data_IF_276232400156
#
_entry.id   IF_276232400156
#
_cell.length_a   1.000
_cell.length_b   1.000
_cell.length_c   1.000
_cell.angle_alpha   90.00
_cell.angle_beta   90.00
_cell.angle_gamma   90.00
#
_symmetry.space_group_name_H-M   'P 1'
#
loop_
_entity.id
_entity.type
_entity.pdbx_description
1 polymer ?
#
# COMPACT_ATOMS: atom_id res chain seq x y z
N UNK A 1 14.30 14.83 6.84
CA UNK A 1 14.03 14.22 8.79
C UNK A 1 13.10 14.95 8.83
N UNK A 2 12.86 16.54 8.20
CA UNK A 2 11.12 16.96 8.22
C UNK A 2 9.92 16.29 8.12
N UNK A 3 10.29 16.22 6.79
CA UNK A 3 9.22 15.17 6.35
C UNK A 3 8.47 13.75 7.14
N UNK A 4 9.80 13.23 8.24
CA UNK A 4 9.25 12.11 8.73
C UNK A 4 9.32 12.62 10.19
N UNK A 5 9.65 13.49 10.37
CA UNK A 5 8.93 14.37 11.94
C UNK A 5 7.35 15.17 11.25
N UNK A 6 7.01 15.55 10.92
CA UNK A 6 5.57 16.09 10.02
C UNK A 6 4.29 14.30 9.71
N UNK A 7 5.25 13.66 9.55
CA UNK A 7 5.19 12.31 9.18
C UNK A 7 4.51 11.97 10.36
N UNK A 8 5.56 11.58 11.43
CA UNK A 8 4.92 11.15 13.12
C UNK A 8 4.63 12.30 13.58
N UNK A 9 3.82 13.42 13.61
CA UNK A 9 3.27 14.39 14.39
C UNK A 9 2.09 14.29 13.13
N UNK A 10 1.39 14.06 12.31
CA UNK A 10 0.27 13.77 12.23
C UNK A 10 -0.52 12.93 12.07
N UNK A 11 0.46 11.03 12.14
CA UNK A 11 -0.05 10.08 12.74
C UNK A 11 -0.66 9.78 14.00
N UNK A 12 0.79 10.38 15.05
CA UNK A 12 0.22 10.74 15.99
C UNK A 12 -1.15 11.28 16.57
N UNK A 13 -1.32 12.52 15.97
CA UNK A 13 -2.28 13.09 16.48
C UNK A 13 -3.96 12.78 16.16
N UNK A 14 -3.81 11.81 14.95
CA UNK A 14 -5.03 11.42 14.74
C UNK A 14 -5.18 10.07 14.91
N UNK A 15 -4.24 9.41 15.66
CA UNK A 15 -4.15 8.40 16.61
C UNK A 15 -4.85 8.74 17.78
N UNK A 16 -4.03 9.63 18.58
CA UNK A 16 -5.17 10.21 19.71
C UNK A 16 -6.39 10.26 19.74
N UNK A 17 -7.25 11.15 18.94
CA UNK A 17 -8.37 11.31 18.54
C UNK A 17 -9.34 10.59 18.30
N UNK A 18 -8.63 9.62 17.47
CA UNK A 18 -9.39 8.00 17.38
C UNK A 18 -9.65 7.03 18.87
N UNK A 19 -8.50 7.29 19.35
CA UNK A 19 -8.19 6.65 20.89
C UNK A 19 -9.43 7.50 21.68
N UNK A 20 -9.67 8.48 21.65
CA UNK A 20 -10.22 9.26 22.68
C UNK A 20 -11.99 9.27 21.65
N UNK A 21 -12.47 8.97 20.29
CA UNK A 21 -13.72 8.81 20.04
C UNK A 21 -14.20 7.59 20.15
N UNK A 22 -13.10 6.52 20.58
CA UNK A 22 -13.30 4.60 21.20
C UNK A 22 -13.82 4.98 22.38
N UNK A 23 -13.38 5.57 23.15
CA UNK A 23 -12.97 6.04 24.63
C UNK A 23 -15.19 6.56 24.99
N UNK A 24 -15.18 7.31 23.69
CA UNK A 24 -16.53 7.75 24.27
C UNK A 24 -17.72 7.19 23.36
N UNK A 25 -17.02 6.28 22.70
CA UNK A 25 -18.03 5.13 21.86
C UNK A 25 -18.95 5.66 20.41
N UNK A 26 -17.98 7.00 20.04
CA UNK A 26 -18.20 7.05 18.96
C UNK A 26 -17.78 6.72 18.05
N UNK A 27 -17.98 5.22 17.38
CA UNK A 27 -17.50 3.85 16.16
C UNK A 27 -17.43 5.30 14.95
N UNK A 28 -18.50 5.77 14.66
CA UNK A 28 -18.41 6.52 13.46
C UNK A 28 -17.01 7.45 13.18
N UNK A 29 -17.03 8.37 14.13
CA UNK A 29 -15.91 8.98 13.92
C UNK A 29 -14.96 8.43 14.22
N UNK A 30 -14.52 7.40 15.21
CA UNK A 30 -13.78 6.54 14.80
C UNK A 30 -13.20 5.90 13.62
N UNK A 31 -14.05 5.72 12.83
CA UNK A 31 -13.99 4.77 11.66
C UNK A 31 -13.65 5.78 10.68
N UNK A 32 -13.96 7.49 10.38
CA UNK A 32 -13.23 8.41 9.77
C UNK A 32 -11.94 8.37 10.24
N UNK A 33 -12.01 9.00 11.21
CA UNK A 33 -10.38 8.67 11.96
C UNK A 33 -9.53 7.97 10.89
N UNK A 34 -9.88 6.91 11.27
CA UNK A 34 -9.03 5.11 10.47
C UNK A 34 -9.32 5.48 9.03
N UNK A 35 -10.02 5.89 8.17
CA UNK A 35 -10.12 6.15 6.68
C UNK A 35 -8.99 7.64 6.66
N UNK A 36 -9.38 8.33 7.20
CA UNK A 36 -7.65 9.61 7.21
C UNK A 36 -6.22 9.12 7.12
N UNK A 37 -6.03 8.22 8.50
CA UNK A 37 -5.17 7.74 8.30
C UNK A 37 -4.69 6.73 6.97
N UNK A 38 -5.63 6.33 6.57
CA UNK A 38 -5.40 5.56 5.66
C UNK A 38 -4.99 6.64 4.25
N UNK A 39 -5.67 6.94 3.98
CA UNK A 39 -5.71 8.19 3.22
C UNK A 39 -4.40 8.93 3.20
N UNK A 40 -4.06 9.31 4.20
CA UNK A 40 -2.36 9.76 4.31
C UNK A 40 -1.28 8.90 3.95
N UNK A 41 -1.64 7.46 4.50
CA UNK A 41 -0.17 6.38 3.71
C UNK A 41 -0.27 6.51 2.28
N UNK A 42 -1.41 6.78 2.13
CA UNK A 42 -1.63 6.33 0.29
C UNK A 42 -1.06 7.94 0.10
N UNK A 43 -1.55 9.06 0.32
CA UNK A 43 -1.06 10.42 0.02
C UNK A 43 0.40 10.84 -0.21
N UNK A 44 0.54 10.65 1.03
CA UNK A 44 2.34 11.31 1.86
C UNK A 44 3.21 10.32 1.97
N UNK A 45 3.13 9.47 1.94
CA UNK A 45 3.95 8.07 2.96
C UNK A 45 3.96 7.37 1.75
N UNK A 46 3.18 6.41 0.37
CA UNK A 46 3.50 5.35 -0.02
C UNK A 46 3.32 4.15 0.54
N UNK A 47 2.74 4.39 1.71
CA UNK A 47 2.80 2.70 2.83
C UNK A 47 1.89 2.40 2.53
N UNK A 48 1.52 1.37 1.98
CA UNK A 48 0.70 0.21 1.35
C UNK A 48 0.14 -0.58 2.46
N UNK A 49 1.05 -1.03 3.24
CA UNK A 49 0.60 -1.69 4.26
C UNK A 49 -0.07 -1.24 5.43
N UNK A 50 0.28 0.27 6.13
CA UNK A 50 0.17 0.93 7.11
C UNK A 50 -1.39 1.35 6.15
N UNK A 51 -1.48 1.66 4.99
CA UNK A 51 -2.77 1.86 4.58
C UNK A 51 -3.64 1.14 4.48
N UNK A 52 -3.51 -0.20 4.44
CA UNK A 52 -4.36 -1.31 4.24
C UNK A 52 -4.59 -1.79 5.86
N UNK A 53 -3.89 -1.63 6.69
CA UNK A 53 -4.39 -1.50 8.18
C UNK A 53 -5.44 -0.73 8.82
N UNK A 54 -5.35 0.51 8.44
CA UNK A 54 -6.35 1.59 8.60
C UNK A 54 -7.15 1.06 8.09
N UNK A 55 -7.57 0.85 7.09
CA UNK A 55 -8.84 0.28 6.64
C UNK A 55 -9.33 -0.44 6.92
N UNK A 56 -8.75 -1.62 7.59
CA UNK A 56 -9.23 -2.59 8.12
C UNK A 56 -9.75 -2.63 9.68
N UNK A 57 -9.38 -1.46 10.60
CA UNK A 57 -9.64 -0.78 11.28
C UNK A 57 -11.18 0.02 11.40
N UNK A 58 -11.04 1.19 9.93
CA UNK A 58 -12.20 2.05 9.47
C UNK A 58 -13.43 0.76 9.11
N UNK A 59 -13.13 -0.46 8.26
CA UNK A 59 -14.46 -0.98 8.43
C UNK A 59 -14.39 -1.78 10.13
N UNK A 60 -13.97 -2.12 10.71
CA UNK A 60 -15.04 -2.77 11.97
C UNK A 60 -15.86 -2.16 12.19
N UNK A 61 -15.11 -0.34 13.02
CA UNK A 61 -16.04 0.65 13.31
C UNK A 61 -17.07 0.86 12.56
N UNK A 62 -17.37 1.22 11.01
CA UNK A 62 -18.32 1.29 10.34
C UNK A 62 -19.17 -0.01 10.59
N UNK A 63 -18.52 -0.87 10.73
CA UNK A 63 -19.55 -1.93 11.45
C UNK A 63 -20.18 -1.77 12.24
N UNK A 64 -19.55 -1.46 13.36
CA UNK A 64 -19.88 -1.20 14.81
C UNK A 64 -20.85 -0.24 14.97
N UNK A 65 -20.61 0.94 13.98
CA UNK A 65 -21.35 2.27 13.97
C UNK A 65 -23.05 1.81 13.11
N UNK A 66 -23.18 0.53 12.13
CA UNK A 66 -24.06 -0.06 11.58
C UNK A 66 -24.39 0.79 10.73
N UNK A 67 -22.80 1.53 9.86
CA UNK A 67 -23.20 2.09 8.15
C UNK A 67 -22.26 1.61 7.39
N UNK A 68 -23.50 1.51 6.87
CA UNK A 68 -23.60 0.48 5.58
C UNK A 68 -22.69 0.91 4.59
N UNK A 69 -22.98 2.30 4.40
CA UNK A 69 -22.56 3.08 3.31
C UNK A 69 -21.01 3.33 3.22
N UNK A 70 -20.46 3.98 4.61
CA UNK A 70 -19.19 4.39 5.21
C UNK A 70 -18.30 2.60 4.94
N UNK A 71 -18.88 1.66 5.11
CA UNK A 71 -18.28 0.14 4.72
C UNK A 71 -17.73 -0.21 3.55
N UNK A 72 -18.72 -0.09 2.60
CA UNK A 72 -19.12 0.13 1.15
C UNK A 72 -17.61 0.47 0.72
N UNK A 73 -17.40 2.18 1.13
CA UNK A 73 -16.53 2.75 0.34
C UNK A 73 -15.26 2.25 0.86
N UNK A 74 -15.23 1.62 2.37
CA UNK A 74 -13.73 1.25 2.72
C UNK A 74 -13.44 -0.09 2.19
N UNK A 75 -14.39 -0.86 1.55
CA UNK A 75 -14.41 -2.03 1.04
C UNK A 75 -13.75 -2.01 -0.60
N UNK A 76 -13.97 -0.89 -0.83
CA UNK A 76 -13.68 -0.43 -1.85
C UNK A 76 -11.67 -0.04 -2.10
N UNK A 77 -11.82 0.84 -1.34
CA UNK A 77 -10.53 1.15 -0.93
C UNK A 77 -9.61 -0.25 -0.64
N UNK A 78 -9.75 -1.04 -0.03
CA UNK A 78 -9.19 -2.19 0.78
C UNK A 78 -8.87 -2.99 -1.14
N UNK A 79 -9.81 -3.10 -2.14
CA UNK A 79 -9.51 -3.73 -3.41
C UNK A 79 -8.36 -3.18 -3.86
N UNK A 80 -8.63 -1.63 -4.34
CA UNK A 80 -7.59 -1.24 -5.23
C UNK A 80 -5.94 -0.86 -4.17
N UNK A 81 -5.90 -1.00 -2.38
CA UNK A 81 -5.19 -1.09 -2.11
C UNK A 81 -4.43 -2.71 -2.37
N UNK A 82 -5.55 -3.77 -2.15
CA UNK A 82 -5.01 -5.53 -2.58
C UNK A 82 -4.15 -5.38 -4.04
N UNK A 83 -5.05 -4.54 -4.88
CA UNK A 83 -4.44 -4.65 -6.47
C UNK A 83 -3.13 -3.98 -6.56
N UNK A 84 -2.81 -3.05 -6.06
CA UNK A 84 -1.61 -2.42 -5.75
C UNK A 84 -0.61 -2.68 -5.15
N UNK A 85 -0.96 -3.91 -4.04
CA UNK A 85 0.04 -4.72 -3.49
C UNK A 85 0.75 -5.98 -4.17
N UNK A 86 -0.36 -6.37 -4.87
CA UNK A 86 -0.01 -7.79 -5.94
C UNK A 86 0.92 -7.09 -7.09
N UNK A 87 0.54 -5.96 -7.77
CA UNK A 87 1.30 -5.47 -8.99
C UNK A 87 3.06 -4.69 -8.83
N UNK A 88 2.85 -4.66 -7.33
CA UNK A 88 4.39 -4.61 -6.56
C UNK A 88 5.38 -5.75 -6.54
N UNK A 89 4.42 -6.64 -5.54
CA UNK A 89 5.29 -7.77 -5.39
C UNK A 89 5.17 -8.80 -7.08
N UNK A 90 4.41 -8.42 -7.81
CA UNK A 90 4.49 -9.14 -9.52
C UNK A 90 5.81 -8.22 -10.24
N UNK A 91 6.17 -7.19 -9.60
CA UNK A 91 7.00 -6.49 -10.43
C UNK A 91 8.33 -6.46 -9.75
N UNK A 92 8.66 -6.86 -8.92
CA UNK A 92 9.63 -7.22 -7.77
C UNK A 92 10.31 -8.42 -8.49
N UNK A 93 9.18 -9.39 -8.26
CA UNK A 93 9.47 -10.77 -8.84
C UNK A 93 10.24 -11.00 -9.87
N UNK A 94 9.58 -10.07 -10.83
CA UNK A 94 10.29 -9.94 -12.48
C UNK A 94 11.73 -9.36 -12.35
N UNK A 95 11.64 -8.60 -11.86
CA UNK A 95 13.27 -7.85 -11.17
C UNK A 95 14.23 -8.86 -10.70
N UNK A 96 13.83 -9.36 -10.50
CA UNK A 96 14.57 -10.28 -9.27
C UNK A 96 15.27 -11.36 -10.49
N UNK A 97 14.43 -12.15 -11.26
CA UNK A 97 14.42 -13.33 -12.55
C UNK A 97 15.34 -12.21 -13.36
N UNK A 98 15.23 -11.02 -13.79
CA UNK A 98 16.33 -10.44 -14.43
C UNK A 98 17.80 -10.33 -14.08
N UNK A 99 18.06 -9.72 -12.83
CA UNK A 99 19.08 -9.31 -11.62
C UNK A 99 19.57 -11.39 -11.68
N UNK A 100 18.83 -12.34 -11.19
CA UNK A 100 19.23 -13.40 -11.29
C UNK A 100 19.68 -14.46 -12.16
N UNK A 101 19.35 -13.68 -13.49
CA UNK A 101 19.68 -14.42 -15.01
C UNK A 101 21.07 -13.95 -15.07
N UNK A 102 22.03 -14.39 -15.36
CA UNK A 102 23.67 -13.82 -16.15
C UNK A 102 23.71 -13.23 -17.49
N UNK A 103 24.10 -11.89 -17.42
CA UNK A 103 23.74 -11.34 -19.23
C UNK A 103 24.44 -12.53 -20.13
N UNK A 104 23.32 -12.38 -20.65
CA UNK A 104 23.21 -13.55 -21.63
C UNK A 104 24.72 -13.36 -22.77
N UNK A 105 25.50 -14.34 -22.75
CA UNK A 105 27.39 -13.96 -23.23
C UNK A 105 26.77 -13.53 -24.70
N UNK A 106 27.20 -12.59 -25.21
CA UNK A 106 26.90 -12.00 -26.43
C UNK A 106 27.29 -13.10 -27.67
N UNK A 107 26.78 -13.98 -27.96
CA UNK A 107 26.69 -14.84 -28.49
C UNK A 107 28.40 -14.45 -30.07
N UNK A 108 29.09 -15.11 -29.72
CA UNK A 108 30.10 -14.78 -30.62
C UNK A 108 29.44 -14.51 -32.10
N UNK A 109 29.83 -13.46 -33.35
CA UNK A 109 29.27 -13.86 -34.81
C UNK A 109 29.59 -14.90 -35.35
N UNK A 110 29.49 -15.98 -35.64
CA UNK A 110 29.76 -17.27 -35.95
C UNK A 110 30.54 -16.94 -37.69
N UNK A 111 31.97 -16.99 -37.53
CA UNK A 111 32.75 -16.81 -38.99
C UNK A 111 31.79 -16.97 -40.27
N UNK A 112 32.04 -16.76 -41.08
CA UNK A 112 31.94 -17.15 -42.69
C UNK A 112 33.09 -17.89 -43.00
N UNK A 113 32.49 -19.12 -43.27
CA UNK A 113 33.11 -20.31 -43.93
C UNK A 113 33.49 -19.88 -45.05
N UNK A 114 34.81 -20.28 -45.60
CA UNK A 114 35.00 -19.73 -46.86
C UNK A 114 34.95 -20.92 -47.79
N UNK A 115 34.96 -20.73 -48.64
CA UNK A 115 34.57 -21.90 -50.05
C UNK A 115 36.14 -21.73 -50.48
N UNK A 116 36.41 -23.65 -50.48
CA UNK A 116 37.39 -23.66 -51.28
C UNK A 116 37.48 -23.77 -52.37
N UNK A 117 38.26 -23.68 -52.97
CA UNK A 117 38.83 -23.08 -54.97
C UNK A 117 38.65 -25.04 -54.95
#
# INVERSE_FOLDING_TARGET
AEVAAEKSGRIVALSDIFEQQKDMGDSLAAAKTMQRLAELQRDRYGDLQAQRDFLLQSLLHYDEANDPAGASLVRRELGEVHFSMANMNESSASYAKVLSSPPSSPSSPSSPSSPSS
#
